data_IF_625299795013
#
_entry.id   IF_625299795013
#
_cell.length_a   1.000
_cell.length_b   1.000
_cell.length_c   1.000
_cell.angle_alpha   90.00
_cell.angle_beta   90.00
_cell.angle_gamma   90.00
#
_symmetry.space_group_name_H-M   'P 1'
#
loop_
_entity.id
_entity.type
_entity.pdbx_description
1 polymer ?
#
# COMPACT_ATOMS: atom_id res chain seq x y z
N UNK A 1 -0.19 5.37 -18.66
CA UNK A 1 -0.49 4.14 -18.57
C UNK A 1 -1.83 4.39 -17.32
N UNK A 2 -3.14 4.72 -18.02
CA UNK A 2 -4.39 5.21 -16.91
C UNK A 2 -4.57 3.74 -16.35
N UNK A 3 -4.77 3.84 -15.11
CA UNK A 3 -5.38 3.23 -13.97
C UNK A 3 -6.76 2.27 -14.49
N UNK A 4 -7.08 1.41 -14.33
CA UNK A 4 -8.45 0.87 -14.78
C UNK A 4 -9.15 0.92 -13.84
N UNK A 5 -10.31 1.74 -13.80
CA UNK A 5 -12.06 1.76 -13.24
C UNK A 5 -12.02 0.78 -12.09
N UNK A 6 -11.17 2.06 -10.95
CA UNK A 6 -11.61 1.70 -8.85
C UNK A 6 -12.57 2.11 -8.93
N UNK A 7 -13.43 3.39 -10.32
CA UNK A 7 -14.78 4.08 -9.64
C UNK A 7 -16.50 3.75 -10.28
N UNK A 8 -16.51 2.13 -10.44
CA UNK A 8 -17.77 1.55 -10.80
C UNK A 8 -18.28 1.12 -9.06
N UNK A 9 -16.71 0.10 -8.39
CA UNK A 9 -17.29 -0.61 -7.32
C UNK A 9 -17.70 0.57 -6.38
N UNK A 10 -17.27 1.39 -6.10
CA UNK A 10 -17.64 2.11 -4.52
C UNK A 10 -19.21 2.76 -4.87
N UNK A 11 -19.40 3.48 -6.18
CA UNK A 11 -20.43 3.93 -6.21
C UNK A 11 -21.60 2.86 -6.95
N UNK A 12 -21.34 1.46 -6.92
CA UNK A 12 -22.35 -0.06 -6.48
C UNK A 12 -22.54 -0.21 -5.38
N UNK A 13 -21.51 0.06 -4.74
CA UNK A 13 -21.92 -0.18 -3.10
C UNK A 13 -22.64 0.25 -2.39
N UNK A 14 -22.31 1.98 -2.70
CA UNK A 14 -23.15 3.23 -2.08
C UNK A 14 -25.05 2.85 -2.47
N UNK A 15 -24.96 2.71 -3.58
CA UNK A 15 -26.28 2.11 -4.34
C UNK A 15 -26.70 0.86 -4.05
N UNK A 16 -26.23 0.13 -3.68
CA UNK A 16 -26.57 -1.23 -3.27
C UNK A 16 -27.14 -1.51 -1.54
N UNK A 17 -26.00 -0.35 -0.91
CA UNK A 17 -26.28 -0.24 0.42
C UNK A 17 -27.74 0.72 0.34
N UNK A 18 -28.14 1.75 -0.29
CA UNK A 18 -29.45 2.47 0.14
C UNK A 18 -30.34 1.93 -0.64
N UNK A 19 -30.02 0.85 -1.61
CA UNK A 19 -31.30 -0.19 -2.25
C UNK A 19 -31.80 -1.64 -1.07
N UNK A 20 -30.78 -1.87 -0.33
CA UNK A 20 -31.31 -2.68 0.74
C UNK A 20 -31.82 -2.40 2.21
N UNK A 21 -31.25 -0.65 2.40
CA UNK A 21 -31.24 -0.19 3.87
C UNK A 21 -32.50 0.45 3.84
N UNK A 22 -33.03 0.96 2.52
CA UNK A 22 -34.92 1.39 2.83
C UNK A 22 -35.48 0.64 2.99
N UNK A 23 -35.56 -1.18 2.73
CA UNK A 23 -36.88 -2.02 2.76
C UNK A 23 -36.70 -2.96 4.33
N UNK A 24 -35.24 -2.61 4.40
CA UNK A 24 -35.11 -3.77 5.32
C UNK A 24 -35.54 -2.36 6.76
N UNK A 25 -35.01 -0.92 6.58
CA UNK A 25 -35.44 -0.38 8.02
C UNK A 25 -37.21 -0.14 7.98
N UNK A 26 -37.35 -0.50 6.51
CA UNK A 26 -39.15 0.18 6.89
C UNK A 26 -39.46 -1.70 7.60
N UNK A 27 -38.95 -2.79 6.91
CA UNK A 27 -39.62 -3.96 7.85
C UNK A 27 -39.25 -4.20 9.20
N UNK A 28 -37.90 -3.88 9.31
CA UNK A 28 -37.71 -4.06 11.45
C UNK A 28 -38.53 -2.55 12.06
N UNK A 29 -38.55 -2.00 11.41
CA UNK A 29 -39.29 -0.21 12.04
C UNK A 29 -40.55 -1.41 12.31
N UNK A 30 -41.37 -2.11 11.40
CA UNK A 30 -43.18 -2.42 11.98
C UNK A 30 -43.12 -3.31 12.74
N UNK A 31 -41.81 -4.35 12.52
CA UNK A 31 -41.79 -5.95 13.62
C UNK A 31 -41.65 -5.44 14.75
N UNK A 32 -40.52 -4.54 15.08
CA UNK A 32 -40.64 -3.97 16.44
C UNK A 32 -41.83 -3.01 17.16
N UNK A 33 -42.37 -2.36 15.80
CA UNK A 33 -43.37 -1.37 16.80
C UNK A 33 -44.40 -2.20 17.27
N UNK A 34 -44.77 -3.84 16.85
CA UNK A 34 -45.76 -4.88 16.99
C UNK A 34 -45.46 -5.64 18.50
N UNK A 35 -44.16 -5.34 18.77
CA UNK A 35 -43.85 -6.17 20.33
C UNK A 35 -43.55 -4.85 21.28
N UNK A 36 -44.14 -5.21 22.33
CA UNK A 36 -43.94 -4.69 23.64
C UNK A 36 -42.52 -4.12 23.85
N UNK A 37 -41.46 -4.91 23.89
CA UNK A 37 -40.25 -4.89 24.17
C UNK A 37 -39.63 -4.02 23.18
N UNK A 38 -39.82 -4.14 21.93
CA UNK A 38 -39.28 -3.45 20.64
C UNK A 38 -39.81 -1.89 20.86
N UNK A 39 -41.30 -1.54 20.75
CA UNK A 39 -41.65 -0.18 20.92
C UNK A 39 -40.65 0.37 22.40
N UNK A 40 -40.23 -0.44 23.50
CA UNK A 40 -39.76 0.69 24.69
C UNK A 40 -38.49 0.54 24.56
N UNK A 41 -38.22 -0.27 23.94
CA UNK A 41 -36.53 -0.22 22.99
C UNK A 41 -36.94 1.32 22.32
N UNK A 42 -37.51 1.35 21.19
CA UNK A 42 -37.22 2.51 20.43
C UNK A 42 -37.91 3.85 20.87
N UNK A 43 -38.67 3.99 22.09
CA UNK A 43 -38.75 5.12 22.69
C UNK A 43 -37.59 5.82 23.50
N UNK A 44 -36.84 4.77 24.23
CA UNK A 44 -35.75 4.81 24.69
C UNK A 44 -34.82 5.33 23.82
N UNK A 45 -34.61 4.60 22.46
CA UNK A 45 -33.74 5.34 21.85
C UNK A 45 -34.21 6.98 21.11
N UNK A 46 -35.21 6.63 20.92
CA UNK A 46 -35.67 8.43 20.70
C UNK A 46 -35.63 9.49 21.62
N UNK A 47 -35.82 9.40 23.06
CA UNK A 47 -35.68 10.07 23.88
C UNK A 47 -33.84 10.24 24.26
N UNK A 48 -33.30 9.34 23.80
CA UNK A 48 -31.84 9.13 23.86
C UNK A 48 -31.37 10.32 22.67
N UNK A 49 -31.75 10.18 21.79
CA UNK A 49 -31.36 10.92 20.18
C UNK A 49 -31.74 12.43 20.77
N UNK A 50 -32.79 12.49 21.26
CA UNK A 50 -33.61 13.88 21.56
C UNK A 50 -32.83 14.80 22.74
N UNK A 51 -32.33 13.48 23.90
CA UNK A 51 -31.23 13.95 25.13
C UNK A 51 -30.13 14.41 24.70
N UNK A 52 -29.56 14.00 23.59
CA UNK A 52 -27.90 14.16 23.05
C UNK A 52 -28.19 15.06 22.37
N UNK A 53 -28.93 15.32 21.77
CA UNK A 53 -29.18 16.46 20.39
C UNK A 53 -29.04 17.73 21.24
N UNK A 54 -29.95 17.64 22.42
CA UNK A 54 -30.15 19.19 23.46
C UNK A 54 -29.50 19.18 24.14
N UNK A 55 -28.46 18.12 24.62
CA UNK A 55 -26.96 18.79 25.36
C UNK A 55 -25.87 18.72 24.27
N UNK A 56 -25.71 18.31 23.44
CA UNK A 56 -24.97 19.00 22.20
C UNK A 56 -24.56 20.44 21.87
N UNK A 57 -25.92 20.78 21.83
CA UNK A 57 -26.73 22.30 21.46
C UNK A 57 -26.18 23.18 22.65
N UNK A 58 -26.41 22.68 23.82
CA UNK A 58 -26.18 23.46 24.88
C UNK A 58 -24.81 23.64 25.54
N UNK A 59 -24.07 22.52 25.20
CA UNK A 59 -22.99 21.98 25.47
C UNK A 59 -22.36 23.02 24.70
N UNK A 60 -21.86 23.09 22.95
CA UNK A 60 -21.48 23.82 22.22
C UNK A 60 -21.72 25.26 22.42
N UNK A 61 -23.35 26.07 22.79
CA UNK A 61 -23.16 27.09 23.48
C UNK A 61 -23.21 27.86 25.20
N UNK A 62 -22.44 26.96 25.64
CA UNK A 62 -21.43 26.92 26.92
C UNK A 62 -22.51 26.71 28.08
N UNK A 63 -24.02 26.70 28.05
CA UNK A 63 -24.88 26.48 28.86
C UNK A 63 -25.01 24.90 29.50
N UNK A 64 -25.04 25.20 30.79
CA UNK A 64 -25.33 23.99 31.66
C UNK A 64 -26.91 23.26 31.69
N UNK A 65 -26.46 21.97 30.39
CA UNK A 65 -27.81 21.46 31.11
C UNK A 65 -28.95 20.89 32.58
N UNK A 66 -29.79 21.81 32.68
CA UNK A 66 -30.71 21.58 33.87
C UNK A 66 -31.68 20.41 33.63
N UNK A 67 -32.43 20.36 32.43
CA UNK A 67 -33.46 19.34 32.64
C UNK A 67 -34.00 19.19 31.10
N UNK A 68 -34.42 18.19 30.85
CA UNK A 68 -34.55 18.13 29.26
C UNK A 68 -35.95 17.55 29.35
N UNK A 69 -37.06 17.98 29.10
CA UNK A 69 -38.45 17.70 29.04
C UNK A 69 -38.52 16.53 27.73
N UNK A 70 -39.24 15.03 28.95
CA UNK A 70 -39.42 14.15 27.48
C UNK A 70 -39.98 14.78 26.60
N UNK A 71 -39.96 13.83 24.97
CA UNK A 71 -40.72 14.13 23.93
C UNK A 71 -42.13 13.37 23.83
N UNK A 72 -43.28 13.30 23.46
CA UNK A 72 -43.98 12.66 23.27
C UNK A 72 -44.04 11.23 22.85
N UNK A 73 -44.72 9.97 23.31
CA UNK A 73 -44.29 8.70 23.19
C UNK A 73 -44.17 8.35 21.96
N UNK A 74 -45.06 9.11 20.94
CA UNK A 74 -45.57 8.52 19.35
C UNK A 74 -44.23 9.22 18.27
N UNK A 75 -43.76 10.59 19.06
CA UNK A 75 -42.77 11.15 18.30
C UNK A 75 -41.42 10.60 18.75
N UNK A 76 -41.02 9.98 19.63
CA UNK A 76 -39.92 9.31 20.08
C UNK A 76 -40.16 8.03 19.71
N UNK A 77 -41.00 6.97 19.49
CA UNK A 77 -41.00 5.57 18.52
C UNK A 77 -40.56 6.06 17.60
N UNK A 78 -41.26 7.06 16.75
CA UNK A 78 -40.66 7.49 15.10
C UNK A 78 -39.14 7.87 15.12
N UNK A 79 -38.90 8.74 16.04
CA UNK A 79 -37.27 8.97 15.86
C UNK A 79 -36.58 7.81 16.25
N UNK A 80 -36.35 6.90 17.06
CA UNK A 80 -36.25 5.57 17.41
C UNK A 80 -36.10 4.87 16.30
N UNK A 81 -37.07 4.81 15.63
CA UNK A 81 -37.18 3.69 14.00
C UNK A 81 -36.11 4.31 13.50
N UNK A 82 -36.17 5.69 12.89
CA UNK A 82 -34.84 6.51 11.97
C UNK A 82 -33.49 5.87 12.36
N UNK A 83 -33.46 6.17 13.77
CA UNK A 83 -32.12 5.92 13.88
C UNK A 83 -31.99 4.92 14.02
N UNK A 84 -32.48 3.77 14.46
CA UNK A 84 -32.14 2.06 14.33
C UNK A 84 -32.00 1.73 12.95
N UNK A 85 -32.63 2.52 11.81
CA UNK A 85 -32.30 2.15 10.64
C UNK A 85 -31.13 2.64 10.10
N UNK A 86 -30.95 3.85 10.38
CA UNK A 86 -29.62 4.55 9.80
C UNK A 86 -28.45 4.17 10.36
N UNK A 87 -28.70 3.60 11.70
CA UNK A 87 -27.59 3.09 12.26
C UNK A 87 -27.22 1.68 12.26
N UNK A 88 -27.71 0.78 11.32
CA UNK A 88 -28.34 -0.60 10.55
C UNK A 88 -27.36 -0.41 9.42
N UNK A 89 -27.98 0.74 8.39
CA UNK A 89 -27.05 1.10 7.07
C UNK A 89 -25.33 1.33 7.53
N UNK A 90 -25.00 2.02 8.54
CA UNK A 90 -23.74 2.65 8.51
C UNK A 90 -22.95 1.45 9.21
N UNK A 91 -22.96 0.41 9.95
CA UNK A 91 -23.15 -0.91 11.03
C UNK A 91 -22.46 -1.75 9.58
N UNK A 92 -23.57 -1.89 8.53
CA UNK A 92 -23.73 -3.08 7.29
C UNK A 92 -22.40 -2.15 6.75
N UNK A 93 -22.60 -1.06 5.86
CA UNK A 93 -21.49 -0.16 5.41
C UNK A 93 -20.15 -0.08 6.01
N UNK A 94 -19.89 -0.02 6.98
CA UNK A 94 -18.70 0.37 7.69
C UNK A 94 -17.97 -1.20 8.06
N UNK A 95 -18.98 -2.22 8.24
CA UNK A 95 -18.64 -3.68 8.24
C UNK A 95 -18.18 -4.03 7.36
N UNK A 96 -18.00 -3.44 5.94
CA UNK A 96 -18.16 -3.52 4.58
C UNK A 96 -16.32 -2.97 4.91
N UNK A 97 -15.93 -2.19 4.47
CA UNK A 97 -14.95 -1.44 4.83
C UNK A 97 -13.49 -2.24 5.90
N UNK A 98 -14.21 -2.28 7.16
CA UNK A 98 -13.54 -2.90 7.86
C UNK A 98 -13.33 -4.54 7.56
N UNK A 99 -14.01 -4.69 6.85
CA UNK A 99 -13.91 -6.49 6.45
C UNK A 99 -12.46 -6.19 5.28
N UNK A 100 -12.77 -5.73 4.39
CA UNK A 100 -11.69 -5.04 3.26
C UNK A 100 -10.74 -4.64 3.60
N UNK A 101 -10.66 -3.56 5.12
CA UNK A 101 -9.18 -3.41 5.29
C UNK A 101 -8.64 -4.37 6.01
N UNK A 102 -9.40 -5.29 6.82
CA UNK A 102 -8.53 -6.88 7.55
C UNK A 102 -8.16 -7.41 6.53
N UNK A 103 -8.28 -7.68 5.53
CA UNK A 103 -8.73 -8.43 3.98
C UNK A 103 -7.37 -8.08 3.49
N UNK A 104 -7.24 -7.03 3.39
CA UNK A 104 -5.79 -5.94 2.53
C UNK A 104 -4.54 -5.53 3.63
N UNK A 105 -4.84 -5.56 4.77
CA UNK A 105 -3.97 -5.44 5.49
C UNK A 105 -2.55 -6.73 6.01
N UNK A 106 -3.29 -7.77 5.33
CA UNK A 106 -2.33 -9.16 5.49
C UNK A 106 -1.54 -9.03 3.59
N UNK A 107 -2.45 -8.14 3.07
CA UNK A 107 -1.35 -8.44 1.59
C UNK A 107 -0.10 -7.38 1.50
N UNK A 108 -0.37 -6.26 2.25
CA UNK A 108 0.49 -4.67 2.48
C UNK A 108 1.70 -5.74 3.22
N UNK A 109 1.24 -6.34 4.45
CA UNK A 109 2.41 -6.49 4.61
C UNK A 109 3.43 -7.48 4.50
N UNK A 110 2.86 -8.77 3.96
CA UNK A 110 3.88 -9.43 2.65
C UNK A 110 4.39 -8.33 1.50
N UNK A 111 3.98 -7.73 1.33
CA UNK A 111 4.74 -6.66 0.07
C UNK A 111 5.83 -5.89 0.96
N UNK A 112 5.13 -5.44 2.00
CA UNK A 112 6.39 -4.85 2.94
C UNK A 112 7.20 -5.73 3.17
N UNK A 113 7.59 -7.13 3.79
CA UNK A 113 8.15 -7.92 3.80
C UNK A 113 9.32 -8.27 3.08
N UNK A 114 8.82 -8.51 1.96
CA UNK A 114 9.03 -8.88 0.08
C UNK A 114 9.91 -7.60 -0.16
N UNK A 115 9.73 -6.37 0.21
CA UNK A 115 10.75 -5.24 -0.23
C UNK A 115 11.51 -5.16 1.02
N UNK A 116 11.42 -5.48 2.34
CA UNK A 116 12.73 -5.24 3.44
C UNK A 116 13.72 -6.50 2.30
N UNK A 117 13.07 -7.58 2.27
CA UNK A 117 13.70 -8.86 1.79
C UNK A 117 15.25 -8.17 0.66
N UNK A 118 14.02 -7.83 -0.87
CA UNK A 118 15.06 -6.87 -1.66
C UNK A 118 16.01 -6.19 -1.02
N UNK A 119 15.69 -4.89 0.08
CA UNK A 119 16.64 -3.86 0.42
C UNK A 119 17.81 -4.75 1.37
N UNK A 120 17.51 -5.58 1.90
CA UNK A 120 18.55 -6.72 2.82
C UNK A 120 19.52 -7.22 1.26
N UNK A 121 18.98 -7.78 0.39
CA UNK A 121 19.34 -8.58 -0.32
C UNK A 121 20.36 -7.75 -1.12
N UNK A 122 19.95 -6.33 -1.87
CA UNK A 122 21.09 -5.32 -2.42
C UNK A 122 21.96 -4.70 -0.94
N UNK A 123 21.75 -4.83 0.26
CA UNK A 123 22.86 -4.39 1.08
C UNK A 123 23.77 -5.23 1.06
N UNK A 124 23.36 -6.74 1.04
CA UNK A 124 24.53 -7.60 1.48
C UNK A 124 25.16 -7.54 -0.04
N UNK A 125 24.78 -7.36 -1.41
CA UNK A 125 25.12 -7.32 -2.71
C UNK A 125 26.42 -6.45 -2.67
N UNK A 126 25.82 -5.09 -2.40
CA UNK A 126 26.32 -3.88 -2.15
C UNK A 126 27.95 -4.51 -1.09
N UNK A 127 27.76 -4.79 0.28
CA UNK A 127 28.74 -4.78 0.65
C UNK A 127 30.09 -5.88 0.36
N UNK A 128 29.36 -7.24 -0.08
CA UNK A 128 29.93 -7.68 -1.28
C UNK A 128 31.41 -7.24 -1.94
N UNK A 129 30.07 -6.27 -3.00
CA UNK A 129 31.54 -5.28 -3.85
C UNK A 129 31.98 -4.39 -3.32
N UNK A 130 32.07 -3.53 -2.39
CA UNK A 130 32.81 -2.75 -1.05
C UNK A 130 34.12 -3.73 -1.11
N UNK A 131 33.70 -5.13 -0.48
CA UNK A 131 35.20 -5.67 0.07
C UNK A 131 35.90 -6.88 -0.75
N UNK A 132 35.30 -6.40 -2.32
CA UNK A 132 36.38 -6.75 -3.29
C UNK A 132 37.08 -5.56 -4.17
N UNK A 133 36.41 -4.54 -3.93
CA UNK A 133 37.16 -3.55 -4.37
C UNK A 133 38.19 -3.10 -3.26
N UNK A 134 37.80 -2.98 -1.87
CA UNK A 134 39.32 -3.00 -0.63
C UNK A 134 40.21 -3.85 -1.31
N UNK A 135 39.99 -5.19 -1.31
CA UNK A 135 40.87 -6.28 -1.80
C UNK A 135 41.64 -5.70 -2.64
N UNK A 136 41.47 -5.24 -3.73
CA UNK A 136 41.60 -4.24 -4.88
C UNK A 136 42.71 -3.00 -4.55
N UNK A 137 42.41 -2.49 -3.81
CA UNK A 137 42.52 -1.01 -2.99
C UNK A 137 44.13 -1.38 -2.51
N UNK A 138 44.40 -2.62 -2.00
CA UNK A 138 44.93 -3.08 -0.73
C UNK A 138 46.25 -3.57 -1.65
N UNK A 139 45.91 -4.64 -2.78
CA UNK A 139 46.93 -4.93 -3.80
C UNK A 139 47.76 -3.72 -4.51
N UNK A 140 46.75 -2.71 -4.68
CA UNK A 140 47.14 -1.53 -5.64
C UNK A 140 48.24 -0.93 -4.65
N UNK A 141 47.84 -0.56 -3.54
CA UNK A 141 48.72 0.28 -2.77
C UNK A 141 49.89 -0.88 -2.77
N UNK A 142 49.75 -1.90 -2.49
CA UNK A 142 51.09 -2.76 -1.99
C UNK A 142 52.08 -2.87 -3.54
N UNK A 143 51.30 -2.98 -4.50
CA UNK A 143 52.06 -2.74 -5.81
C UNK A 143 53.16 -1.33 -5.97
N UNK A 144 52.07 -0.04 -5.82
CA UNK A 144 52.94 1.13 -5.48
C UNK A 144 53.85 1.29 -4.69
N UNK A 145 53.43 0.65 -3.13
CA UNK A 145 54.39 0.41 -2.38
C UNK A 145 55.95 -0.57 -3.01
N UNK A 146 56.03 -1.24 -3.36
CA UNK A 146 57.36 -2.02 -3.80
C UNK A 146 58.01 -1.14 -4.73
N UNK A 147 56.90 -0.41 -6.06
CA UNK A 147 58.18 0.12 -6.92
C UNK A 147 58.32 1.30 -6.08
N UNK A 148 57.42 2.18 -5.54
CA UNK A 148 58.23 3.09 -4.49
C UNK A 148 59.22 2.93 -4.00
N UNK A 149 59.86 1.88 -3.45
CA UNK A 149 60.59 1.07 -2.54
C UNK A 149 61.42 0.94 -3.89
N UNK A 150 61.56 0.21 -5.06
CA UNK A 150 62.46 0.34 -5.79
C UNK A 150 63.27 1.46 -6.16
N UNK A 151 62.70 2.46 -6.65
CA UNK A 151 62.76 3.43 -7.03
C UNK A 151 63.40 5.00 -5.68
N UNK A 152 63.03 4.61 -4.56
CA UNK A 152 63.65 5.71 -3.25
C UNK A 152 65.02 4.96 -3.19
N UNK A 153 64.91 3.77 -3.34
CA UNK A 153 66.40 2.55 -2.95
C UNK A 153 67.56 2.83 -4.10
N UNK A 154 67.51 3.75 -4.94
CA UNK A 154 68.36 4.31 -6.04
C UNK A 154 68.54 3.70 -6.81
N UNK A 155 67.26 2.89 -7.45
CA UNK A 155 67.29 2.22 -8.93
C UNK A 155 66.84 2.91 -9.93
N UNK A 156 66.23 4.31 -9.96
CA UNK A 156 65.28 4.71 -10.63
C UNK A 156 66.17 6.32 -11.07
N UNK A 157 67.03 6.34 -11.68
CA UNK A 157 67.98 6.91 -12.82
C UNK A 157 68.59 6.34 -13.90
N UNK A 158 68.86 5.13 -13.85
CA UNK A 158 69.83 4.56 -14.89
C UNK A 158 69.40 2.78 -15.32
N UNK A 159 69.31 2.23 -16.43
CA UNK A 159 69.70 0.78 -17.06
C UNK A 159 69.32 -0.37 -15.91
N UNK A 160 69.35 -0.12 -14.89
CA UNK A 160 69.15 -1.47 -14.44
C UNK A 160 67.75 -2.01 -13.22
N UNK A 161 66.78 -0.98 -12.97
CA UNK A 161 65.75 -0.97 -12.07
C UNK A 161 64.54 -1.79 -13.00
N UNK A 162 64.37 -3.11 -12.14
CA UNK A 162 62.89 -4.31 -12.50
C UNK A 162 61.69 -3.86 -11.74
N UNK A 163 61.58 -2.74 -13.13
CA UNK A 163 59.69 -2.73 -12.76
C UNK A 163 59.15 -4.07 -12.04
N UNK A 164 58.36 -4.18 -10.94
CA UNK A 164 57.53 -5.49 -10.65
C UNK A 164 56.33 -4.90 -11.64
N UNK A 165 55.95 -5.95 -12.59
CA UNK A 165 54.79 -5.93 -13.37
C UNK A 165 53.70 -5.84 -12.17
N UNK A 166 52.53 -5.75 -12.19
CA UNK A 166 51.12 -6.19 -11.34
C UNK A 166 51.19 -7.05 -11.48
N UNK A 167 50.47 -8.35 -10.82
CA UNK A 167 50.01 -9.52 -10.87
C UNK A 167 48.81 -9.89 -11.70
N UNK A 168 48.30 -11.05 -11.70
CA UNK A 168 47.15 -11.09 -12.59
C UNK A 168 46.29 -10.79 -11.62
N UNK A 169 45.03 -9.75 -12.28
CA UNK A 169 44.27 -9.39 -11.93
C UNK A 169 42.74 -10.36 -10.68
N UNK A 170 43.33 -9.46 -9.52
CA UNK A 170 42.10 -10.33 -8.01
C UNK A 170 40.68 -10.75 -9.30
N UNK A 171 40.18 -11.93 -9.48
CA UNK A 171 39.38 -12.35 -10.20
C UNK A 171 38.02 -11.88 -8.84
N UNK A 172 37.36 -11.36 -9.83
CA UNK A 172 35.83 -10.95 -9.77
C UNK A 172 35.25 -11.88 -9.05
N UNK A 173 35.16 -12.82 -7.85
CA UNK A 173 33.90 -13.96 -7.94
C UNK A 173 32.89 -13.52 -7.74
N UNK A 174 32.14 -13.16 -8.55
CA UNK A 174 30.37 -12.84 -9.38
C UNK A 174 29.94 -14.12 -9.01
N UNK A 175 30.04 -15.51 -8.29
CA UNK A 175 29.82 -16.74 -8.62
C UNK A 175 29.03 -16.81 -7.13
N UNK A 176 30.33 -16.17 -5.94
CA UNK A 176 29.61 -16.08 -4.89
C UNK A 176 28.24 -15.79 -4.43
N UNK A 177 27.75 -14.89 -5.43
CA UNK A 177 26.94 -13.84 -5.47
C UNK A 177 25.52 -15.04 -5.80
N UNK A 178 25.43 -16.05 -6.12
CA UNK A 178 24.19 -17.12 -7.22
C UNK A 178 23.59 -17.79 -6.06
N UNK A 179 23.21 -17.39 -5.25
CA UNK A 179 22.15 -17.65 -4.49
C UNK A 179 20.73 -17.92 -5.07
N UNK A 180 20.25 -19.23 -5.91
CA UNK A 180 19.25 -19.85 -6.35
C UNK A 180 18.18 -18.43 -6.91
N UNK A 181 18.43 -18.02 -7.86
CA UNK A 181 17.39 -17.62 -9.07
C UNK A 181 16.61 -18.98 -9.84
N UNK A 182 15.76 -19.05 -9.16
CA UNK A 182 14.26 -20.22 -9.34
C UNK A 182 13.91 -20.08 -10.80
N UNK A 183 14.12 -21.24 -11.38
CA UNK A 183 13.88 -21.69 -13.07
C UNK A 183 12.54 -21.19 -13.43
N UNK A 184 12.04 -19.81 -13.76
CA UNK A 184 10.69 -19.28 -14.13
C UNK A 184 10.67 -19.19 -16.23
N UNK A 185 10.59 -20.38 -16.61
CA UNK A 185 10.28 -20.28 -18.09
C UNK A 185 9.06 -19.52 -18.26
N UNK A 186 8.88 -18.46 -18.67
CA UNK A 186 7.93 -17.53 -19.50
C UNK A 186 8.67 -17.70 -20.77
N UNK A 187 7.30 -17.44 -22.10
CA UNK A 187 7.56 -17.84 -23.52
C UNK A 187 8.34 -16.44 -24.39
N UNK A 188 9.20 -16.91 -25.05
CA UNK A 188 10.35 -16.16 -25.34
C UNK A 188 8.86 -15.59 -26.61
N UNK A 189 9.02 -13.85 -26.90
CA UNK A 189 8.17 -13.42 -28.04
C UNK A 189 9.23 -13.46 -29.64
N UNK A 190 9.10 -14.27 -30.23
CA UNK A 190 9.35 -14.13 -31.76
C UNK A 190 9.60 -12.91 -32.30
N UNK A 191 10.81 -11.79 -32.51
CA UNK A 191 11.12 -10.89 -33.08
C UNK A 191 11.10 -11.53 -34.80
N UNK A 192 9.87 -11.20 -34.95
CA UNK A 192 9.83 -11.25 -37.01
C UNK A 192 10.89 -10.01 -37.37
N UNK A 193 11.63 -9.68 -38.14
CA UNK A 193 12.04 -8.77 -38.95
C UNK A 193 10.60 -8.02 -39.73
N UNK A 194 10.55 -6.94 -39.80
CA UNK A 194 9.68 -5.91 -40.59
C UNK A 194 10.29 -5.83 -42.08
N UNK A 195 9.34 -6.53 -42.84
CA UNK A 195 9.42 -6.45 -44.22
C UNK A 195 9.10 -5.54 -44.90
N UNK A 196 9.94 -4.94 -45.74
CA UNK A 196 9.97 -3.69 -46.50
C UNK A 196 8.71 -3.62 -47.54
N UNK A 197 8.02 -3.71 -47.72
CA UNK A 197 6.53 -3.81 -48.37
C UNK A 197 5.26 -2.87 -48.41
N UNK A 198 5.68 -1.72 -47.19
CA UNK A 198 4.35 -0.77 -47.10
C UNK A 198 4.50 0.42 -46.55
N UNK A 199 5.50 0.82 -47.82
CA UNK A 199 5.36 2.75 -47.97
C UNK A 199 4.86 3.28 -48.55
N UNK A 200 3.88 2.36 -49.52
CA UNK A 200 2.69 3.73 -49.95
C UNK A 200 1.40 3.83 -48.91
N UNK A 201 0.87 4.76 -49.09
CA UNK A 201 -0.72 4.52 -48.73
C UNK A 201 -0.93 5.37 -47.00
N UNK A 202 0.30 6.56 -46.46
CA UNK A 202 -0.18 7.48 -46.12
C UNK A 202 -0.28 8.74 -46.50
N UNK A 203 -1.48 8.62 -47.30
CA UNK A 203 -1.60 10.42 -47.83
C UNK A 203 -3.15 10.76 -47.53
N UNK A 204 -3.23 11.84 -47.07
CA UNK A 204 -4.25 12.68 -46.54
C UNK A 204 -5.30 11.92 -45.48
N UNK A 205 -5.62 12.43 -44.50
CA UNK A 205 -6.97 13.76 -44.39
C UNK A 205 -6.74 14.50 -43.16
N UNK A 206 -6.78 15.97 -43.09
CA UNK A 206 -7.32 16.64 -41.97
C UNK A 206 -8.62 16.79 -41.39
N UNK A 207 -8.96 16.83 -40.52
CA UNK A 207 -9.93 17.52 -39.61
C UNK A 207 -10.34 17.65 -37.72
#
# INVERSE_FOLDING_TARGET
MVAPAALPISKLLGLFIKTLAKPMAKRVRHNFEKQPIGRSFLIWLGQTQHAVGTRMTMWSSGYKVRHISPIEEGAALSQGAELLSESFIFFVSGGIVVYEYNRSSEKEKVKEEARLQQITDDSARLQAKLNSLDKRLISLEEYAKANRRAIVLGVGFGANGKYVEPGDIVPINDEEVGGKSSKLKGPSPAVSSPDASQRSLRRWWPF
#
